data_IF_461144232883
#
_entry.id   IF_461144232883
#
_cell.length_a   1.000
_cell.length_b   1.000
_cell.length_c   1.000
_cell.angle_alpha   90.00
_cell.angle_beta   90.00
_cell.angle_gamma   90.00
#
_symmetry.space_group_name_H-M   'P 1'
#
loop_
_entity.id
_entity.type
_entity.pdbx_description
1 polymer ?
#
# COMPACT_ATOMS: atom_id res chain seq x y z
N UNK A 1 14.66 -18.98 17.54
CA UNK A 1 14.42 -17.28 18.28
C UNK A 1 14.35 -16.40 17.33
N UNK A 2 12.97 -15.54 17.49
CA UNK A 2 12.76 -14.43 16.81
C UNK A 2 13.32 -13.39 17.61
N UNK A 3 14.19 -12.49 16.68
CA UNK A 3 14.46 -11.14 17.35
C UNK A 3 13.28 -9.82 17.73
N UNK A 4 13.41 -9.35 19.27
CA UNK A 4 12.85 -8.74 19.66
C UNK A 4 12.49 -7.38 18.90
N UNK A 5 13.25 -7.05 18.41
CA UNK A 5 12.84 -5.52 17.61
C UNK A 5 14.21 -5.69 16.82
N UNK A 6 14.11 -5.54 15.24
CA UNK A 6 14.53 -5.79 13.85
C UNK A 6 15.12 -3.68 13.82
N UNK A 7 16.44 -3.86 13.59
CA UNK A 7 17.45 -2.91 13.48
C UNK A 7 17.08 -2.53 11.40
N UNK A 8 16.73 -1.80 11.14
CA UNK A 8 16.45 -1.16 9.84
C UNK A 8 17.15 0.06 9.57
N UNK A 9 18.25 -0.25 8.74
CA UNK A 9 19.18 0.97 7.91
C UNK A 9 19.23 1.32 6.69
N UNK A 10 18.75 2.37 6.29
CA UNK A 10 18.27 2.88 5.16
C UNK A 10 17.37 3.75 5.46
N UNK A 11 16.76 4.29 4.26
CA UNK A 11 16.06 5.33 3.77
C UNK A 11 14.42 4.44 3.70
N UNK A 12 12.96 5.60 3.86
CA UNK A 12 11.48 4.84 3.90
C UNK A 12 11.29 3.54 2.87
N UNK A 13 12.24 3.64 1.99
CA UNK A 13 12.13 2.52 0.82
C UNK A 13 12.55 0.87 1.68
N UNK A 14 14.02 1.05 2.40
CA UNK A 14 13.82 0.22 3.20
C UNK A 14 13.16 -0.59 3.85
N UNK A 15 12.79 0.64 4.91
CA UNK A 15 11.46 0.30 5.68
C UNK A 15 11.09 -0.36 5.52
N UNK A 16 9.83 0.32 4.45
CA UNK A 16 9.03 -0.11 3.86
C UNK A 16 8.63 -1.85 3.08
N UNK A 17 10.16 -1.96 2.75
CA UNK A 17 10.32 -3.59 2.73
C UNK A 17 10.80 -4.28 3.71
N UNK A 18 11.62 -4.09 4.50
CA UNK A 18 11.18 -4.58 6.04
C UNK A 18 9.58 -4.85 6.37
N UNK A 19 9.18 -4.09 6.70
CA UNK A 19 7.85 -3.75 7.34
C UNK A 19 6.80 -4.94 7.01
N UNK A 20 6.88 -5.02 5.12
CA UNK A 20 6.54 -6.32 4.70
C UNK A 20 6.58 -7.64 5.30
N UNK A 21 8.10 -7.71 5.64
CA UNK A 21 8.25 -9.23 6.05
C UNK A 21 8.61 -9.56 7.55
N UNK A 22 8.89 -7.89 8.17
CA UNK A 22 8.60 -8.63 9.50
C UNK A 22 6.86 -8.12 10.11
N UNK A 23 6.02 -7.46 9.66
CA UNK A 23 5.01 -7.85 10.50
C UNK A 23 4.40 -8.98 10.53
N UNK A 24 4.43 -9.65 9.44
CA UNK A 24 3.83 -11.32 9.67
C UNK A 24 4.38 -11.94 11.69
N UNK A 25 5.83 -11.51 11.47
CA UNK A 25 5.97 -12.00 12.40
C UNK A 25 5.80 -11.15 13.93
N UNK A 26 5.41 -10.06 13.92
CA UNK A 26 4.91 -8.98 14.96
C UNK A 26 6.29 -8.81 15.50
N UNK A 27 7.04 -8.04 14.72
CA UNK A 27 8.87 -8.03 15.05
C UNK A 27 9.03 -6.19 14.87
N UNK A 28 8.88 -5.46 16.13
CA UNK A 28 8.78 -3.83 15.77
C UNK A 28 10.30 -3.93 15.14
N UNK A 29 9.92 -2.47 14.30
CA UNK A 29 11.12 -1.68 13.33
C UNK A 29 11.72 -0.41 14.33
N UNK A 30 12.97 -0.53 14.46
CA UNK A 30 13.89 0.74 14.79
C UNK A 30 14.75 0.74 13.89
N UNK A 31 13.89 1.83 12.99
CA UNK A 31 14.89 2.78 11.52
C UNK A 31 15.71 3.94 11.83
N UNK A 32 16.62 3.82 11.19
CA UNK A 32 17.91 5.15 11.01
C UNK A 32 17.74 4.93 9.61
N UNK A 33 17.71 6.43 9.20
CA UNK A 33 18.55 6.65 8.46
C UNK A 33 19.74 7.14 7.78
N UNK A 34 20.47 6.42 7.14
CA UNK A 34 22.14 6.34 6.95
C UNK A 34 22.50 7.00 5.89
N UNK A 35 21.93 8.01 5.07
CA UNK A 35 22.15 8.62 3.91
C UNK A 35 20.88 9.11 2.99
N UNK A 36 21.28 10.79 2.32
CA UNK A 36 19.88 11.29 1.49
C UNK A 36 19.54 11.75 2.93
N UNK A 37 17.97 12.08 2.21
CA UNK A 37 17.19 13.09 3.01
C UNK A 37 16.49 12.01 4.27
N UNK A 38 15.53 12.93 5.28
CA UNK A 38 15.39 12.17 6.33
C UNK A 38 13.50 11.99 5.68
N UNK A 39 13.45 10.83 5.75
CA UNK A 39 12.05 10.69 5.59
C UNK A 39 11.14 10.80 6.50
N UNK A 40 9.93 10.21 6.32
CA UNK A 40 8.81 10.14 7.73
C UNK A 40 9.14 8.68 8.15
N UNK A 41 9.47 7.97 7.79
CA UNK A 41 9.63 6.00 8.57
C UNK A 41 10.81 5.90 9.20
N UNK A 42 11.91 7.02 8.99
CA UNK A 42 13.22 6.81 9.28
C UNK A 42 13.42 7.44 10.50
N UNK A 43 14.22 7.25 11.66
CA UNK A 43 14.75 8.38 13.05
C UNK A 43 16.06 8.75 11.73
N UNK A 44 16.55 10.04 12.57
CA UNK A 44 17.93 10.82 12.37
C UNK A 44 19.28 9.94 13.05
N UNK A 45 19.83 9.29 12.55
CA UNK A 45 21.41 8.74 12.62
C UNK A 45 21.93 8.99 14.04
N UNK A 46 22.02 10.91 14.18
CA UNK A 46 22.56 11.22 15.05
C UNK A 46 21.75 10.67 16.41
N UNK A 47 20.81 10.34 16.58
CA UNK A 47 20.08 9.83 17.81
C UNK A 47 20.77 8.41 18.39
N UNK A 48 21.79 7.76 17.56
CA UNK A 48 22.50 6.73 17.80
C UNK A 48 23.62 7.18 18.30
N UNK A 49 24.16 8.36 18.41
CA UNK A 49 25.15 8.79 19.56
C UNK A 49 24.92 9.43 20.60
N UNK A 50 23.65 9.75 20.99
CA UNK A 50 23.48 10.40 22.64
C UNK A 50 23.76 9.25 23.40
N UNK A 51 24.33 9.67 24.55
CA UNK A 51 25.38 8.52 24.71
C UNK A 51 24.00 7.53 26.28
N UNK A 52 23.00 8.18 25.89
CA UNK A 52 21.91 6.62 26.97
C UNK A 52 21.32 6.25 25.76
N UNK A 53 21.55 6.30 24.63
CA UNK A 53 20.54 5.95 23.63
C UNK A 53 20.45 4.07 24.02
N UNK A 54 21.26 3.30 23.76
CA UNK A 54 21.21 1.78 23.92
C UNK A 54 21.22 1.51 25.01
N UNK A 55 20.88 2.13 26.30
CA UNK A 55 20.74 1.76 27.88
C UNK A 55 19.31 2.44 27.88
N UNK A 56 18.80 3.13 27.38
CA UNK A 56 17.34 3.45 26.89
C UNK A 56 16.76 2.01 26.69
N UNK A 57 16.85 1.62 25.11
CA UNK A 57 16.69 0.25 24.77
C UNK A 57 16.81 -1.04 25.22
N UNK A 58 17.48 -0.48 26.17
CA UNK A 58 17.95 -2.23 26.76
C UNK A 58 16.93 -2.25 28.08
N UNK A 59 16.60 -1.07 28.96
CA UNK A 59 15.93 -0.80 29.68
C UNK A 59 14.11 -0.84 29.29
N UNK A 60 14.19 -0.73 28.21
CA UNK A 60 12.72 -0.68 27.14
C UNK A 60 12.09 0.38 27.58
N UNK A 61 12.65 1.69 27.40
CA UNK A 61 12.32 3.09 27.63
C UNK A 61 12.26 3.53 26.15
N UNK A 62 11.09 2.79 25.74
CA UNK A 62 10.28 3.30 24.19
C UNK A 62 9.23 3.17 24.33
N UNK A 63 8.54 4.00 23.01
CA UNK A 63 7.19 3.36 22.45
C UNK A 63 7.12 2.50 21.24
N UNK A 64 6.12 1.88 21.10
CA UNK A 64 5.88 0.95 19.71
C UNK A 64 5.02 1.74 19.23
N UNK A 65 4.90 2.38 18.04
CA UNK A 65 3.93 2.99 17.32
C UNK A 65 3.52 1.93 16.74
N UNK A 66 2.23 1.61 16.72
CA UNK A 66 1.57 0.21 15.90
C UNK A 66 1.09 1.53 14.14
N UNK A 67 1.06 0.79 13.16
CA UNK A 67 0.88 1.32 11.91
C UNK A 67 -0.01 0.00 11.61
N UNK A 68 -1.05 0.49 10.62
CA UNK A 68 -1.79 0.22 9.98
C UNK A 68 -0.96 -0.90 8.47
N UNK A 69 -1.54 -1.97 7.82
CA UNK A 69 -0.72 -2.36 7.29
C UNK A 69 -2.13 -2.90 5.88
N UNK A 70 -2.06 -2.86 4.37
CA UNK A 70 -3.13 -3.44 3.87
C UNK A 70 -3.00 -5.14 3.14
N UNK A 71 -3.46 -5.69 3.11
CA UNK A 71 -3.20 -6.88 2.48
C UNK A 71 -4.09 -6.67 0.94
N UNK A 72 -3.96 -7.38 0.00
CA UNK A 72 -4.43 -7.40 -1.24
C UNK A 72 -4.08 -8.69 -2.24
N UNK A 73 -5.25 -9.39 -1.94
CA UNK A 73 -5.13 -10.93 -2.33
C UNK A 73 -5.81 -11.08 -3.75
N UNK A 74 -5.25 -11.15 -4.85
CA UNK A 74 -5.43 -11.66 -6.38
C UNK A 74 -6.33 -13.10 -6.61
N UNK A 75 -7.09 -13.07 -6.67
CA UNK A 75 -8.45 -14.15 -7.54
C UNK A 75 -8.07 -14.32 -8.75
N UNK A 76 -8.16 -15.28 -9.47
CA UNK A 76 -8.44 -15.70 -10.54
C UNK A 76 -9.95 -16.56 -10.83
N UNK A 77 -10.90 -15.89 -11.83
CA UNK A 77 -11.90 -16.56 -12.00
C UNK A 77 -11.56 -17.75 -12.94
N UNK A 78 -11.80 -18.89 -12.95
CA UNK A 78 -11.87 -19.90 -14.57
C UNK A 78 -13.64 -20.00 -15.08
N UNK A 79 -12.98 -20.48 -16.42
CA UNK A 79 -14.08 -20.70 -17.13
C UNK A 79 -15.19 -21.26 -16.65
N UNK A 80 -15.35 -22.15 -15.58
CA UNK A 80 -16.25 -22.54 -14.50
C UNK A 80 -17.01 -21.31 -13.39
N UNK A 81 -16.98 -20.61 -14.04
CA UNK A 81 -16.69 -19.54 -12.45
C UNK A 81 -16.06 -20.01 -10.83
N UNK A 82 -15.07 -20.64 -11.24
CA UNK A 82 -14.69 -21.48 -9.70
C UNK A 82 -13.56 -20.08 -9.94
N UNK A 83 -13.39 -19.89 -8.42
CA UNK A 83 -12.55 -18.94 -7.46
C UNK A 83 -11.68 -19.21 -7.66
N UNK A 84 -9.75 -18.97 -7.55
CA UNK A 84 -8.76 -19.43 -6.84
C UNK A 84 -8.18 -18.64 -6.63
N UNK A 85 -7.55 -18.39 -5.25
CA UNK A 85 -6.54 -17.76 -5.20
C UNK A 85 -5.12 -17.83 -5.76
N UNK A 86 -4.54 -16.61 -6.50
CA UNK A 86 -3.44 -16.29 -6.98
C UNK A 86 -2.44 -16.17 -6.18
N UNK A 87 -2.58 -15.00 -5.26
CA UNK A 87 -1.40 -14.29 -5.04
C UNK A 87 -2.32 -13.47 -3.33
N UNK A 88 -1.05 -13.27 -2.64
CA UNK A 88 -0.97 -12.32 -1.31
C UNK A 88 -0.21 -11.34 -1.59
N UNK A 89 -0.49 -10.15 -0.79
CA UNK A 89 1.00 -9.15 -1.15
C UNK A 89 0.76 -8.31 0.34
N UNK A 90 1.04 -7.77 1.23
CA UNK A 90 1.02 -6.92 2.09
C UNK A 90 1.70 -5.33 1.94
N UNK A 91 1.01 -4.48 1.92
CA UNK A 91 1.72 -2.92 2.22
C UNK A 91 1.48 -2.25 3.15
N UNK A 92 2.93 -1.31 3.43
CA UNK A 92 2.51 -0.65 4.28
C UNK A 92 2.16 1.22 3.91
N UNK A 93 2.51 1.06 2.47
CA UNK A 93 2.07 3.03 2.02
C UNK A 93 0.62 2.32 1.38
N UNK A 94 0.66 1.69 0.28
CA UNK A 94 0.01 1.64 -0.23
C UNK A 94 -0.14 0.12 -1.63
N UNK A 95 -1.60 -0.05 -1.59
CA UNK A 95 -1.26 -0.89 -3.60
C UNK A 95 -2.09 0.49 -4.61
N UNK A 96 -1.43 0.34 -5.69
CA UNK A 96 -1.85 0.53 -7.11
C UNK A 96 -1.91 0.13 -8.00
N UNK A 97 -3.33 0.26 -8.80
CA UNK A 97 -3.07 -0.81 -9.84
C UNK A 97 -3.06 0.15 -11.35
N UNK A 98 -2.52 -0.04 -12.38
CA UNK A 98 -2.05 0.77 -13.24
C UNK A 98 -2.00 0.19 -14.36
N UNK A 99 -1.65 1.04 -15.61
CA UNK A 99 -1.35 0.04 -17.07
C UNK A 99 -0.38 -0.03 -16.80
N UNK A 100 0.23 -0.63 -17.48
CA UNK A 100 2.17 -1.25 -18.17
C UNK A 100 2.35 -1.86 -19.20
N UNK A 101 1.72 -1.28 -20.10
CA UNK A 101 1.79 -1.21 -21.62
C UNK A 101 2.79 -0.44 -22.13
N UNK A 102 3.68 -0.62 -22.99
CA UNK A 102 4.22 0.55 -23.79
C UNK A 102 4.03 1.42 -24.77
N UNK A 103 3.04 0.82 -25.37
CA UNK A 103 2.80 0.40 -26.44
C UNK A 103 1.30 1.35 -27.57
N UNK A 104 0.77 2.00 -25.75
CA UNK A 104 -0.31 2.74 -25.72
C UNK A 104 -0.96 4.08 -25.09
N UNK A 105 -1.67 4.66 -24.95
CA UNK A 105 -1.89 5.77 -23.46
C UNK A 105 -1.87 4.68 -22.69
N UNK A 106 -1.54 5.15 -21.11
CA UNK A 106 -1.25 4.05 -20.45
C UNK A 106 -2.45 4.36 -19.43
N UNK A 107 -3.79 4.60 -19.90
CA UNK A 107 -5.23 4.10 -19.08
C UNK A 107 -5.91 3.07 -19.15
N UNK A 108 -6.23 3.13 -17.49
CA UNK A 108 -7.32 1.83 -17.69
C UNK A 108 -8.41 2.05 -16.86
N UNK A 109 -9.33 1.08 -17.30
CA UNK A 109 -10.73 0.94 -16.69
C UNK A 109 -10.58 -0.04 -15.47
N UNK A 110 -11.31 0.12 -14.34
CA UNK A 110 -11.81 -0.28 -13.32
C UNK A 110 -12.30 -0.02 -12.47
N UNK A 111 -13.72 -0.96 -12.08
CA UNK A 111 -14.88 -0.65 -11.52
C UNK A 111 -14.19 -1.28 -9.64
N UNK A 112 -14.96 -0.65 -9.09
CA UNK A 112 -14.77 -0.68 -7.49
C UNK A 112 -15.93 -0.70 -6.98
N UNK A 113 -15.60 -1.71 -6.23
CA UNK A 113 -17.27 -2.14 -5.34
C UNK A 113 -16.27 -2.30 -4.31
N UNK A 114 -17.30 -1.16 -2.45
CA UNK A 114 -16.78 -1.72 -1.78
C UNK A 114 -17.84 -2.42 -0.28
N UNK A 115 -17.73 -3.46 0.16
CA UNK A 115 -18.53 -4.20 1.09
C UNK A 115 -19.88 -4.45 0.52
N UNK A 116 -19.49 -5.38 -0.93
CA UNK A 116 -20.40 -5.48 -1.75
C UNK A 116 -21.36 -4.75 -2.61
N UNK A 117 -20.91 -3.23 -2.29
CA UNK A 117 -21.53 -2.21 -3.03
C UNK A 117 -20.69 -1.65 -4.19
N UNK A 118 -21.37 -1.41 -5.86
CA UNK A 118 -20.76 -0.86 -6.51
C UNK A 118 -20.82 0.37 -6.09
N UNK A 119 -19.48 0.72 -6.10
CA UNK A 119 -18.78 2.22 -5.98
C UNK A 119 -19.14 3.61 -7.54
N UNK A 120 -18.17 2.69 -8.14
CA UNK A 120 -17.74 3.63 -9.13
C UNK A 120 -17.13 2.77 -10.50
N UNK A 121 -16.26 3.16 -11.44
CA UNK A 121 -16.05 2.86 -12.32
C UNK A 121 -14.75 3.63 -13.04
N UNK A 122 -13.56 3.54 -13.11
CA UNK A 122 -12.54 4.74 -12.57
C UNK A 122 -12.35 4.37 -13.90
N UNK A 123 -11.77 5.52 -14.77
CA UNK A 123 -10.86 5.56 -16.33
C UNK A 123 -9.85 6.58 -16.10
N UNK A 124 -8.36 6.05 -16.07
CA UNK A 124 -7.84 6.92 -16.27
C UNK A 124 -6.20 6.05 -16.05
N UNK A 125 -5.21 6.52 -15.32
CA UNK A 125 -4.03 5.59 -15.54
C UNK A 125 -3.77 5.10 -14.06
N UNK A 126 -4.67 5.11 -13.36
CA UNK A 126 -4.83 3.70 -12.42
C UNK A 126 -5.64 4.47 -11.09
N UNK A 127 -5.40 3.23 -9.83
CA UNK A 127 -5.83 3.75 -9.11
C UNK A 127 -5.20 3.40 -7.93
N UNK A 128 -5.29 4.14 -6.63
CA UNK A 128 -4.05 4.28 -5.12
C UNK A 128 -5.13 3.58 -4.47
N UNK A 129 -4.96 2.74 -3.19
CA UNK A 129 -5.34 2.31 -2.41
C UNK A 129 -4.41 2.45 -1.00
N UNK A 130 -4.58 3.66 -0.08
CA UNK A 130 -3.69 3.52 0.85
C UNK A 130 -3.94 3.89 2.06
N UNK A 131 -2.63 3.20 2.75
CA UNK A 131 -2.61 3.27 4.54
C UNK A 131 -2.98 4.90 4.79
N UNK A 132 -3.07 5.46 6.36
CA UNK A 132 -3.03 6.57 6.74
C UNK A 132 -1.06 6.75 6.89
N UNK A 133 -0.32 5.55 6.98
CA UNK A 133 1.14 5.76 6.52
C UNK A 133 1.61 6.53 5.36
N UNK A 134 1.04 5.77 4.48
CA UNK A 134 0.85 6.28 2.75
C UNK A 134 0.58 7.19 2.61
N UNK A 135 -0.21 8.20 3.59
CA UNK A 135 -1.45 9.20 2.60
C UNK A 135 -0.50 10.50 2.41
N UNK A 136 1.20 10.61 2.82
CA UNK A 136 1.41 11.27 2.08
C UNK A 136 2.81 10.50 1.50
N UNK A 137 2.33 9.85 0.76
CA UNK A 137 3.47 9.43 -0.52
C UNK A 137 2.77 9.27 -1.61
N UNK A 138 1.80 8.06 -2.28
CA UNK A 138 1.18 8.57 -3.78
C UNK A 138 0.44 8.90 -3.90
N UNK A 139 -0.57 8.32 -2.95
CA UNK A 139 -2.09 8.98 -2.37
C UNK A 139 -1.95 10.32 -2.39
N UNK A 140 -0.80 10.80 -1.96
CA UNK A 140 -1.05 12.55 -1.77
C UNK A 140 -0.73 13.08 -3.16
N UNK A 141 0.02 12.70 -3.86
CA UNK A 141 0.06 13.09 -5.12
C UNK A 141 -0.71 13.29 -6.66
N UNK A 142 -1.76 12.32 -5.67
CA UNK A 142 -2.84 11.69 -6.40
C UNK A 142 -4.19 12.57 -6.05
N UNK A 143 -3.67 13.53 -4.97
CA UNK A 143 -4.49 14.79 -4.34
C UNK A 143 -5.32 13.85 -3.22
N UNK A 144 -5.11 12.58 -2.83
CA UNK A 144 -5.31 12.17 -1.63
C UNK A 144 -5.38 13.27 -0.22
N UNK A 145 -6.35 12.89 0.45
CA UNK A 145 -6.48 13.54 1.58
C UNK A 145 -5.00 12.97 2.50
N UNK A 146 -4.57 13.73 3.19
CA UNK A 146 -3.29 12.97 4.33
C UNK A 146 -4.33 12.99 5.97
N UNK A 147 -3.91 11.88 6.30
CA UNK A 147 -4.51 11.42 7.77
C UNK A 147 -3.32 11.13 8.49
N UNK A 148 -3.60 11.38 9.95
CA UNK A 148 -3.09 11.13 10.38
C UNK A 148 -2.77 9.42 10.93
N UNK A 149 -1.83 9.03 10.98
CA UNK A 149 -1.05 7.43 11.12
C UNK A 149 -2.08 6.72 12.63
N UNK A 150 -2.06 7.45 13.48
CA UNK A 150 -3.30 6.56 14.71
C UNK A 150 -4.54 6.56 13.97
N UNK A 151 -4.90 7.73 13.00
CA UNK A 151 -6.18 6.85 12.58
C UNK A 151 -6.37 5.59 11.60
N UNK A 152 -7.29 4.66 11.95
CA UNK A 152 -7.45 3.47 11.07
C UNK A 152 -8.09 4.05 9.81
N UNK A 153 -8.12 3.89 8.57
CA UNK A 153 -8.73 4.01 7.54
C UNK A 153 -8.02 3.87 6.13
N UNK A 154 -9.06 3.49 5.25
CA UNK A 154 -8.54 3.15 3.48
C UNK A 154 -8.65 4.28 2.82
N UNK A 155 -7.74 4.64 2.17
CA UNK A 155 -8.12 5.93 1.47
C UNK A 155 -7.89 5.34 -0.26
N UNK A 156 -8.90 5.81 -0.92
CA UNK A 156 -8.81 5.44 -2.12
C UNK A 156 -8.56 7.01 -3.26
N UNK A 157 -7.80 6.73 -3.93
CA UNK A 157 -7.43 7.80 -4.89
C UNK A 157 -7.46 7.21 -5.81
N UNK A 158 -7.89 8.26 -7.29
CA UNK A 158 -7.50 8.20 -8.86
C UNK A 158 -5.88 8.85 -9.13
N UNK A 159 -5.78 8.38 -10.15
CA UNK A 159 -4.66 8.38 -10.69
C UNK A 159 -5.48 9.14 -12.24
N UNK A 160 -4.85 10.60 -12.16
CA UNK A 160 -5.06 10.93 -13.65
C UNK A 160 -6.62 10.69 -13.71
N UNK A 161 -7.68 10.90 -13.50
CA UNK A 161 -9.10 10.25 -13.61
C UNK A 161 -9.72 11.11 -14.81
N UNK A 162 -10.30 10.56 -15.51
CA UNK A 162 -10.81 11.40 -16.62
C UNK A 162 -11.94 11.86 -16.68
N UNK A 163 -12.55 11.91 -15.09
CA UNK A 163 -14.51 12.11 -15.14
C UNK A 163 -13.48 13.13 -14.20
N UNK A 164 -14.25 14.10 -14.02
CA UNK A 164 -14.09 15.88 -13.28
C UNK A 164 -14.35 15.56 -12.12
N UNK A 165 -15.49 14.74 -11.75
CA UNK A 165 -16.29 14.27 -10.42
C UNK A 165 -15.45 13.34 -9.75
N UNK A 166 -14.55 12.89 -10.09
CA UNK A 166 -13.58 11.77 -9.22
C UNK A 166 -13.31 12.67 -8.13
N UNK A 167 -13.65 11.85 -6.99
CA UNK A 167 -13.33 12.23 -5.25
C UNK A 167 -12.29 11.24 -4.98
N UNK A 168 -11.17 11.81 -4.25
CA UNK A 168 -10.75 10.72 -3.14
C UNK A 168 -11.90 10.18 -1.97
N UNK A 169 -11.52 8.79 -1.39
CA UNK A 169 -12.99 8.50 -0.76
C UNK A 169 -12.26 7.59 0.49
N UNK A 170 -12.04 7.92 1.67
CA UNK A 170 -12.27 7.75 3.07
C UNK A 170 -12.84 6.42 3.87
N UNK A 171 -12.48 5.47 3.54
CA UNK A 171 -13.47 4.36 4.43
C UNK A 171 -12.76 3.76 5.19
N UNK A 172 -13.79 2.92 6.57
CA UNK A 172 -13.76 2.26 7.31
C UNK A 172 -12.73 1.40 7.25
N UNK A 173 -11.53 0.71 8.03
CA UNK A 173 -10.66 0.05 8.51
C UNK A 173 -10.75 -1.11 7.88
N UNK A 174 -12.45 -1.71 8.07
CA UNK A 174 -12.86 -2.79 8.14
C UNK A 174 -13.48 -3.17 6.69
N UNK A 175 -13.49 -2.62 6.20
CA UNK A 175 -13.96 -2.31 4.44
C UNK A 175 -12.79 -2.97 3.83
N UNK A 176 -14.13 -4.11 2.73
CA UNK A 176 -13.73 -4.73 2.00
C UNK A 176 -13.72 -4.10 0.79
N UNK A 177 -12.04 -3.78 -0.24
CA UNK A 177 -12.43 -3.19 -1.35
C UNK A 177 -12.29 -4.44 -2.46
N UNK A 178 -13.16 -4.82 -3.27
CA UNK A 178 -12.96 -5.38 -4.82
C UNK A 178 -12.88 -4.77 -6.11
N UNK A 179 -11.76 -4.51 -6.61
CA UNK A 179 -11.35 -4.15 -8.10
C UNK A 179 -11.12 -5.14 -9.08
N UNK A 180 -11.82 -4.81 -10.09
CA UNK A 180 -11.98 -5.87 -11.18
C UNK A 180 -11.40 -5.17 -12.76
N UNK A 181 -10.88 -5.52 -13.50
CA UNK A 181 -10.21 -4.90 -15.01
C UNK A 181 -11.69 -4.53 -15.51
N UNK A 182 -12.12 -3.68 -16.00
CA UNK A 182 -13.16 -3.45 -17.31
C UNK A 182 -12.29 -3.65 -18.11
N UNK A 183 -12.56 -5.03 -18.93
CA UNK A 183 -12.19 -5.73 -20.06
C UNK A 183 -12.32 -4.19 -21.58
N UNK A 184 -11.44 -3.43 -21.94
CA UNK A 184 -10.52 -3.17 -23.23
C UNK A 184 -9.33 -3.90 -23.80
N UNK A 185 -9.78 -3.87 -25.04
CA UNK A 185 -9.05 -4.86 -26.12
C UNK A 185 -7.52 -4.29 -25.59
N UNK A 186 -6.27 -4.87 -25.79
CA UNK A 186 -5.13 -4.74 -25.27
C UNK A 186 -4.23 -4.57 -23.96
N UNK A 187 -5.31 -3.67 -22.91
CA UNK A 187 -4.94 -3.31 -21.88
C UNK A 187 -3.47 -4.12 -20.54
N UNK A 188 -2.74 -4.34 -20.14
CA UNK A 188 -2.02 -5.11 -19.26
C UNK A 188 -2.45 -4.24 -18.25
N UNK A 189 -3.10 -4.48 -16.76
CA UNK A 189 -3.02 -4.32 -15.37
C UNK A 189 -2.08 -4.34 -14.69
N UNK A 190 -1.10 -3.56 -13.60
CA UNK A 190 -0.29 -4.54 -12.87
C UNK A 190 -1.01 -3.86 -11.11
N UNK A 191 -0.64 -4.58 -10.52
CA UNK A 191 -0.78 -4.02 -9.04
C UNK A 191 0.70 -4.19 -8.83
N UNK A 192 0.86 -3.14 -8.03
CA UNK A 192 2.12 -2.62 -7.23
C UNK A 192 1.68 -2.43 -6.18
N UNK A 193 3.02 -2.32 -5.21
CA UNK A 193 3.06 -2.13 -3.72
C UNK A 193 4.16 -1.52 -3.40
N UNK A 194 3.92 -0.34 -2.28
CA UNK A 194 4.86 0.36 -1.69
C UNK A 194 6.16 0.99 -2.65
N UNK A 195 5.72 1.23 -3.86
CA UNK A 195 6.59 1.40 -5.19
C UNK A 195 7.20 0.55 -5.88
N UNK A 196 7.31 -0.71 -5.22
CA UNK A 196 7.51 -2.07 -6.01
C UNK A 196 6.72 -2.48 -6.95
N UNK A 197 6.82 -3.62 -7.71
CA UNK A 197 6.43 -4.62 -8.64
C UNK A 197 5.48 -6.22 -7.88
N UNK A 198 3.93 -5.91 -7.88
CA UNK A 198 4.05 -7.25 -7.39
C UNK A 198 3.33 -8.15 -8.42
N UNK A 199 1.98 -7.91 -9.33
CA UNK A 199 1.63 -8.84 -10.60
C UNK A 199 0.97 -8.34 -11.34
N UNK A 200 0.69 -9.04 -12.36
CA UNK A 200 0.29 -8.81 -13.59
C UNK A 200 -1.15 -9.10 -13.17
N UNK A 201 -2.45 -8.52 -13.42
CA UNK A 201 -3.87 -8.27 -13.50
C UNK A 201 -4.78 -8.98 -14.87
N UNK A 202 -5.30 -10.09 -14.76
CA UNK A 202 -5.76 -10.78 -16.22
C UNK A 202 -7.53 -10.20 -15.67
N UNK A 203 -7.49 -9.80 -16.90
CA UNK A 203 -9.01 -9.78 -17.13
C UNK A 203 -10.73 -10.58 -16.30
N UNK A 204 -9.81 -11.74 -15.93
CA UNK A 204 -10.75 -12.52 -15.38
C UNK A 204 -10.00 -12.50 -13.72
N UNK A 205 -9.43 -11.69 -13.44
CA UNK A 205 -8.41 -11.68 -12.17
C UNK A 205 -9.82 -10.49 -11.38
N UNK A 206 -9.69 -10.42 -10.02
CA UNK A 206 -10.63 -10.10 -8.69
C UNK A 206 -9.14 -10.01 -8.05
N UNK A 207 -9.25 -8.48 -7.70
CA UNK A 207 -7.93 -8.09 -6.28
C UNK A 207 -9.32 -7.55 -5.57
N UNK A 208 -8.76 -8.44 -4.31
CA UNK A 208 -9.39 -7.94 -2.91
C UNK A 208 -8.44 -7.24 -1.97
N UNK A 209 -9.03 -5.95 -1.32
CA UNK A 209 -8.01 -5.24 -0.68
C UNK A 209 -8.55 -4.69 0.86
N UNK A 210 -7.83 -5.44 1.91
CA UNK A 210 -8.74 -4.91 2.82
C UNK A 210 -7.23 -4.52 3.83
N UNK A 211 -7.83 -4.43 4.81
CA UNK A 211 -6.65 -4.34 6.64
C UNK A 211 -6.01 -5.70 6.62
#
# INVERSE_FOLDING_TARGET
>A
VLPEIALVLGGDGTVLRAARYLSQKNIPILSFNVGGNLGFLTHDRHILKQANFWERISNYRFNIQKRMMLEATVFTKNKNNEITKKKSFFALNDFYLRSCTDEIAPTCSLSLEIDGEAVDKYKGDGLIFSTPTGSTAYSMAAGGPIIHPSLDAIIVSAICPMSLASRPIVVPPESQLVIKPIREKKQKIKLWLDGSGGCLIEANDICLIKK
#
